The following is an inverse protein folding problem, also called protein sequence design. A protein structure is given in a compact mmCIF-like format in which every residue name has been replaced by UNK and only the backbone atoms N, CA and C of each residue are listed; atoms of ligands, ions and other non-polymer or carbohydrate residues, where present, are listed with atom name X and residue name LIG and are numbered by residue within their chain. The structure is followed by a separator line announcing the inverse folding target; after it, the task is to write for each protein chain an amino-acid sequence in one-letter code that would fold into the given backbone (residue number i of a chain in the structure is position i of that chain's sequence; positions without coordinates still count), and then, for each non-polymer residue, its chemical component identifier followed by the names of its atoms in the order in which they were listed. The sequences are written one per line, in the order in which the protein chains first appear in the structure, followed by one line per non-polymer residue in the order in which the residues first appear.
data_IF_219934298351
#
_entry.id   IF_219934298351
#
_cell.length_a   1.000
_cell.length_b   1.000
_cell.length_c   1.000
_cell.angle_alpha   90.00
_cell.angle_beta   90.00
_cell.angle_gamma   90.00
#
_symmetry.space_group_name_H-M   'P 1'
#
loop_
_entity.id
_entity.type
_entity.pdbx_description
1 polymer ?
#
# COMPACT_ATOMS: atom_id res chain seq x y z
N UNK A 1 -28.08 -33.19 -22.73
CA UNK A 1 -27.42 -32.61 -21.28
C UNK A 1 -26.34 -32.85 -21.79
N UNK A 2 -25.48 -31.66 -21.70
CA UNK A 2 -24.44 -31.00 -22.60
C UNK A 2 -23.24 -30.94 -20.89
N UNK A 3 -22.20 -31.85 -21.34
CA UNK A 3 -20.94 -32.15 -19.88
C UNK A 3 -20.53 -30.82 -19.61
N UNK A 4 -20.35 -30.28 -18.59
CA UNK A 4 -19.54 -29.53 -18.02
C UNK A 4 -17.91 -29.54 -18.42
N UNK A 5 -17.57 -28.93 -19.57
CA UNK A 5 -16.20 -28.79 -19.54
C UNK A 5 -15.44 -28.32 -18.78
N UNK A 6 -14.53 -28.45 -18.04
CA UNK A 6 -13.18 -28.37 -16.72
C UNK A 6 -12.73 -27.14 -17.60
N UNK A 7 -12.96 -26.04 -17.46
CA UNK A 7 -12.57 -24.99 -17.75
C UNK A 7 -11.04 -24.36 -17.11
N UNK A 8 -10.13 -24.90 -17.67
CA UNK A 8 -8.82 -24.86 -17.23
C UNK A 8 -8.77 -23.82 -16.96
N UNK A 9 -8.79 -23.14 -15.86
CA UNK A 9 -8.65 -21.63 -15.13
C UNK A 9 -7.09 -21.21 -15.38
N UNK A 10 -6.98 -20.39 -16.22
CA UNK A 10 -5.50 -20.15 -16.31
C UNK A 10 -5.51 -18.94 -15.95
N UNK A 11 -4.25 -19.14 -14.79
CA UNK A 11 -3.38 -17.69 -14.54
C UNK A 11 -3.57 -16.78 -15.64
N UNK A 12 -3.82 -15.22 -15.37
CA UNK A 12 -3.52 -14.52 -16.45
C UNK A 12 -2.75 -13.41 -16.26
N UNK A 13 -3.27 -13.02 -14.86
CA UNK A 13 -2.38 -11.89 -13.79
C UNK A 13 -2.13 -12.68 -12.35
N UNK A 14 -0.92 -12.53 -11.60
CA UNK A 14 -0.54 -12.83 -10.81
C UNK A 14 0.53 -11.93 -9.92
N UNK A 15 0.44 -11.72 -8.74
CA UNK A 15 1.19 -10.92 -7.90
C UNK A 15 1.46 -10.33 -6.45
N UNK A 16 1.85 -9.71 -5.99
CA UNK A 16 1.62 -9.39 -4.54
C UNK A 16 1.49 -8.30 -4.25
N UNK A 17 1.10 -7.94 -3.42
CA UNK A 17 0.96 -6.42 -2.59
C UNK A 17 2.21 -5.93 -1.44
N UNK A 18 2.40 -4.88 -1.55
CA UNK A 18 3.84 -5.21 -0.70
C UNK A 18 3.70 -3.60 -0.09
N UNK A 19 4.03 -3.33 1.13
CA UNK A 19 3.79 -2.32 1.62
C UNK A 19 5.21 -1.41 1.57
N UNK A 20 5.30 -0.30 0.99
CA UNK A 20 6.76 0.38 1.09
C UNK A 20 7.03 1.21 1.91
N UNK A 21 8.74 1.09 2.38
CA UNK A 21 9.75 1.05 3.00
C UNK A 21 10.26 -0.69 4.50
N UNK A 22 9.25 -1.26 4.03
CA UNK A 22 9.70 -2.78 4.51
C UNK A 22 9.52 -3.62 3.44
N UNK A 23 8.79 -3.62 2.52
CA UNK A 23 9.07 -4.71 1.64
C UNK A 23 7.73 -5.77 1.95
N UNK A 24 7.01 -5.69 3.50
CA UNK A 24 6.42 -6.78 3.87
C UNK A 24 5.17 -6.88 3.12
N UNK A 25 4.41 -7.74 3.34
CA UNK A 25 3.56 -8.12 2.42
C UNK A 25 1.99 -7.68 2.77
N UNK A 26 1.00 -6.70 2.33
CA UNK A 26 -0.41 -6.90 2.59
C UNK A 26 -1.40 -7.74 2.49
N UNK A 27 -1.69 -8.01 3.40
CA UNK A 27 -3.25 -8.65 3.37
C UNK A 27 -4.37 -8.09 3.35
N UNK A 28 -5.37 -8.30 2.65
CA UNK A 28 -6.46 -7.62 2.88
C UNK A 28 -6.83 -6.39 1.91
N UNK A 29 -5.49 -6.15 1.04
CA UNK A 29 -5.58 -5.27 0.31
C UNK A 29 -6.37 -5.65 -1.08
N UNK A 30 -7.54 -4.37 -1.57
CA UNK A 30 -7.99 -4.88 -2.64
C UNK A 30 -6.95 -4.15 -4.15
N UNK A 31 -7.15 -5.48 -4.76
CA UNK A 31 -6.87 -5.26 -6.38
C UNK A 31 -8.04 -5.77 -7.36
N UNK A 32 -8.63 -4.40 -8.12
CA UNK A 32 -9.26 -4.42 -9.04
C UNK A 32 -8.86 -3.71 -10.34
N UNK A 33 -9.45 -4.32 -11.74
CA UNK A 33 -9.44 -4.11 -12.71
C UNK A 33 -10.22 -3.23 -13.08
N UNK A 34 -9.69 -1.71 -13.34
CA UNK A 34 -10.67 -0.57 -13.68
C UNK A 34 -10.68 0.08 -14.96
N UNK A 35 -9.80 -0.49 -15.75
CA UNK A 35 -9.65 -0.52 -17.64
C UNK A 35 -9.16 -2.07 -17.88
N UNK A 36 -9.89 -2.17 -18.93
CA UNK A 36 -9.80 -3.59 -19.52
C UNK A 36 -10.58 -3.66 -20.93
N UNK A 37 -10.30 -4.58 -21.95
CA UNK A 37 -10.71 -5.13 -22.78
C UNK A 37 -12.17 -5.12 -23.33
N UNK A 38 -12.76 -4.64 -24.25
CA UNK A 38 -14.07 -5.18 -24.21
C UNK A 38 -14.82 -6.49 -24.18
N UNK A 39 -13.80 -7.34 -25.07
CA UNK A 39 -14.64 -8.74 -24.38
C UNK A 39 -14.15 -9.43 -23.25
N UNK A 40 -13.81 -8.28 -21.68
CA UNK A 40 -13.85 -8.57 -20.64
C UNK A 40 -15.06 -8.44 -20.48
N UNK A 41 -15.06 -6.68 -20.66
CA UNK A 41 -16.49 -6.02 -20.12
C UNK A 41 -17.46 -6.25 -20.21
N UNK A 42 -17.71 -7.13 -21.48
CA UNK A 42 -19.19 -8.20 -22.08
C UNK A 42 -19.00 -8.88 -20.98
N UNK A 43 -17.90 -9.79 -20.69
CA UNK A 43 -18.09 -11.10 -19.89
C UNK A 43 -18.12 -10.51 -18.43
N UNK A 44 -18.13 -9.55 -17.69
CA UNK A 44 -18.31 -8.85 -16.43
C UNK A 44 -19.82 -8.35 -16.17
N UNK A 45 -19.99 -7.96 -17.82
CA UNK A 45 -21.60 -7.60 -17.31
C UNK A 45 -22.78 -8.58 -17.84
N UNK A 46 -22.27 -10.10 -18.14
CA UNK A 46 -23.24 -11.02 -17.59
C UNK A 46 -22.83 -11.74 -16.65
N UNK A 47 -21.83 -11.50 -16.04
CA UNK A 47 -21.94 -12.36 -14.71
C UNK A 47 -22.48 -11.06 -13.40
N UNK A 48 -22.96 -10.33 -13.77
CA UNK A 48 -23.20 -9.05 -12.74
C UNK A 48 -24.84 -9.37 -12.83
N UNK A 49 -25.68 -9.59 -14.48
CA UNK A 49 -27.07 -10.15 -14.84
C UNK A 49 -27.06 -11.53 -13.97
N UNK A 50 -26.52 -12.52 -14.04
CA UNK A 50 -26.36 -13.54 -13.33
C UNK A 50 -26.78 -13.46 -11.76
N UNK A 51 -25.79 -12.33 -11.06
CA UNK A 51 -25.86 -11.95 -9.67
C UNK A 51 -26.89 -11.14 -9.42
N UNK A 52 -27.22 -9.95 -9.90
CA UNK A 52 -27.85 -9.00 -9.51
C UNK A 52 -27.58 -8.23 -9.01
N UNK A 53 -28.22 -7.81 -8.04
CA UNK A 53 -28.07 -6.72 -7.18
C UNK A 53 -27.06 -7.44 -5.77
N UNK A 54 -26.76 -8.95 -5.81
CA UNK A 54 -25.75 -9.13 -5.29
C UNK A 54 -24.17 -8.94 -5.87
N UNK A 55 -24.17 -8.64 -6.92
CA UNK A 55 -22.71 -8.39 -7.57
C UNK A 55 -22.01 -7.14 -6.87
N UNK A 56 -22.64 -6.04 -6.28
CA UNK A 56 -22.03 -4.93 -5.98
C UNK A 56 -21.55 -5.27 -4.66
N UNK A 57 -21.89 -6.14 -3.67
CA UNK A 57 -21.92 -6.55 -2.62
C UNK A 57 -21.06 -7.62 -2.40
N UNK A 58 -20.52 -8.38 -3.29
CA UNK A 58 -18.85 -9.39 -3.83
C UNK A 58 -17.84 -8.50 -3.45
N UNK A 59 -17.27 -9.27 -2.11
CA UNK A 59 -15.85 -9.16 -2.14
C UNK A 59 -15.12 -9.14 -3.13
N UNK A 60 -15.27 -10.14 -3.63
CA UNK A 60 -14.52 -11.15 -4.86
C UNK A 60 -15.15 -10.75 -6.05
N UNK A 61 -14.93 -10.07 -6.94
CA UNK A 61 -15.25 -10.97 -8.25
C UNK A 61 -13.96 -11.28 -9.45
N UNK A 62 -14.20 -11.60 -10.38
CA UNK A 62 -13.68 -11.88 -11.45
C UNK A 62 -12.80 -10.50 -12.12
N UNK A 63 -13.58 -9.22 -11.65
CA UNK A 63 -12.65 -8.02 -11.73
C UNK A 63 -11.91 -7.56 -10.50
N UNK A 64 -11.81 -7.97 -9.06
CA UNK A 64 -11.49 -7.55 -7.76
C UNK A 64 -11.02 -8.34 -7.40
N UNK A 65 -9.81 -8.39 -6.86
CA UNK A 65 -9.28 -9.83 -5.33
C UNK A 65 -8.79 -8.83 -4.48
N UNK A 66 -9.24 -9.49 -3.11
CA UNK A 66 -8.43 -9.49 -1.93
C UNK A 66 -7.38 -10.13 -1.63
N UNK A 67 -6.28 -9.60 -1.35
CA UNK A 67 -5.20 -10.20 -0.85
C UNK A 67 -4.90 -11.38 0.14
N UNK A 68 -4.70 -12.53 -0.16
CA UNK A 68 -4.13 -13.37 0.75
C UNK A 68 -3.46 -13.25 1.99
N UNK A 69 -3.60 -13.44 3.23
CA UNK A 69 -2.44 -14.01 4.55
C UNK A 69 -1.40 -13.40 4.06
N UNK A 70 -0.50 -13.82 3.11
CA UNK A 70 0.99 -14.07 2.37
C UNK A 70 0.85 -12.92 1.62
N UNK A 71 -0.26 -12.17 1.23
CA UNK A 71 -0.15 -10.89 0.12
C UNK A 71 -0.62 -10.79 -1.10
N UNK A 72 -0.58 -12.26 -1.53
CA UNK A 72 -0.73 -12.70 -2.69
C UNK A 72 -2.20 -12.56 -3.61
N UNK A 73 -2.37 -11.87 -4.89
CA UNK A 73 -3.67 -11.88 -5.38
C UNK A 73 -3.44 -12.57 -6.77
N UNK A 74 -4.31 -13.10 -7.65
CA UNK A 74 -4.31 -12.99 -8.79
C UNK A 74 -5.60 -13.47 -9.88
N UNK A 75 -5.57 -12.60 -11.09
CA UNK A 75 -6.84 -13.18 -12.37
C UNK A 75 -6.50 -14.01 -12.95
N UNK A 76 -7.92 -14.88 -13.21
CA UNK A 76 -7.53 -15.94 -14.10
C UNK A 76 -8.39 -16.12 -15.29
N UNK A 77 -8.65 -16.23 -16.66
CA UNK A 77 -9.14 -16.67 -16.97
C UNK A 77 -9.47 -15.07 -17.81
N UNK A 78 -8.16 -14.47 -18.30
CA UNK A 78 -8.37 -12.77 -18.72
C UNK A 78 -8.44 -13.07 -20.21
N UNK A 79 -8.99 -12.32 -21.13
CA UNK A 79 -8.85 -11.85 -22.53
C UNK A 79 -7.19 -11.47 -22.79
N UNK A 80 -6.74 -11.76 -23.92
CA UNK A 80 -5.71 -10.94 -24.10
C UNK A 80 -5.71 -9.78 -24.44
N UNK A 81 -5.13 -8.24 -24.31
CA UNK A 81 -5.07 -6.75 -23.95
C UNK A 81 -4.34 -6.33 -22.81
N UNK A 82 -5.05 -4.95 -22.63
CA UNK A 82 -3.91 -4.00 -22.11
C UNK A 82 -5.53 -4.30 -20.71
N UNK A 83 -4.92 -4.23 -19.39
CA UNK A 83 -5.48 -3.79 -18.00
C UNK A 83 -4.48 -2.92 -17.30
N UNK A 84 -5.63 -2.10 -16.49
CA UNK A 84 -5.10 -1.04 -15.74
C UNK A 84 -5.35 -1.69 -13.90
N UNK A 85 -4.95 -2.16 -13.03
CA UNK A 85 -5.00 -2.56 -12.10
C UNK A 85 -5.32 -1.51 -10.96
N UNK A 86 -5.98 -1.31 -10.25
CA UNK A 86 -6.06 -0.24 -9.27
C UNK A 86 -5.38 -1.02 -7.57
N UNK A 87 -4.88 -0.94 -6.97
CA UNK A 87 -4.84 -1.38 -5.54
C UNK A 87 -4.96 -0.65 -4.52
N UNK A 88 -5.64 -0.84 -3.59
CA UNK A 88 -5.76 0.07 -2.42
C UNK A 88 -5.93 -0.83 -1.21
N UNK A 89 -5.79 -0.14 0.21
CA UNK A 89 -6.05 -1.06 1.37
C UNK A 89 -7.21 -0.51 2.59
N UNK A 90 -8.15 -1.49 2.00
CA UNK A 90 -9.69 -0.26 2.75
C UNK A 90 -9.59 -0.80 4.23
N UNK A 91 -8.91 -1.26 4.41
CA UNK A 91 -8.67 -0.70 6.26
C UNK A 91 -7.79 0.54 6.39
N UNK A 92 -7.44 1.15 5.79
CA UNK A 92 -6.52 2.25 6.20
C UNK A 92 -6.21 2.94 5.51
N UNK A 93 -7.65 3.37 4.93
CA UNK A 93 -7.72 4.15 3.28
C UNK A 93 -6.94 5.89 3.63
N UNK A 94 -6.62 5.87 4.17
CA UNK A 94 -6.20 7.44 4.67
C UNK A 94 -4.59 7.41 5.09
N UNK A 95 -4.43 6.39 5.43
CA UNK A 95 -2.73 6.17 5.59
C UNK A 95 -1.64 5.78 4.46
N UNK A 96 -2.62 5.04 3.64
CA UNK A 96 -1.67 4.46 2.47
C UNK A 96 -1.86 5.17 0.85
N UNK A 97 -1.35 5.22 -0.13
CA UNK A 97 -1.76 5.63 -1.01
C UNK A 97 -2.48 4.33 -2.11
N UNK A 98 -3.16 4.96 -3.28
CA UNK A 98 -3.82 4.35 -4.07
C UNK A 98 -2.70 4.65 -5.18
N UNK A 99 -2.79 2.88 -6.00
CA UNK A 99 -1.58 3.07 -7.03
C UNK A 99 -2.52 2.15 -8.14
N UNK A 100 -2.13 2.97 -9.57
CA UNK A 100 -2.80 2.13 -10.85
C UNK A 100 -1.49 1.46 -11.52
N UNK A 101 -1.36 0.43 -11.71
CA UNK A 101 -0.29 -0.21 -12.62
C UNK A 101 -0.99 -1.12 -13.76
N UNK A 102 -0.33 -0.35 -14.80
CA UNK A 102 -1.05 -1.12 -16.23
C UNK A 102 -0.12 -2.33 -16.53
N UNK A 103 -0.69 -3.39 -17.62
CA UNK A 103 -0.47 -4.74 -17.09
C UNK A 103 -0.97 -5.15 -18.86
N UNK A 104 -0.24 -5.75 -19.58
CA UNK A 104 -0.34 -6.37 -20.64
C UNK A 104 -0.50 -7.88 -20.77
N UNK A 105 -1.82 -8.16 -21.41
CA UNK A 105 -1.80 -10.02 -21.46
C UNK A 105 -1.47 -10.61 -22.80
N UNK A 106 -0.85 -11.58 -23.11
CA UNK A 106 -0.40 -11.86 -24.77
C UNK A 106 -0.91 -12.66 -24.72
N UNK A 107 -1.35 -12.66 -26.03
CA UNK A 107 -1.96 -14.20 -26.70
C UNK A 107 -1.55 -15.21 -26.33
N UNK A 108 -2.78 -15.97 -26.33
CA UNK A 108 -1.80 -17.66 -25.36
C UNK A 108 -1.38 -17.99 -26.93
N UNK A 109 -0.89 -18.85 -26.66
CA UNK A 109 0.59 -19.55 -27.18
C UNK A 109 0.01 -21.35 -27.08
N UNK A 110 -0.29 -21.60 -28.23
CA UNK A 110 -0.67 -23.30 -28.01
C UNK A 110 -1.76 -23.68 -27.16
N UNK A 111 -2.73 -22.73 -27.05
CA UNK A 111 -3.98 -22.55 -25.99
C UNK A 111 -3.22 -22.18 -24.41
N UNK A 112 -2.32 -21.92 -24.14
CA UNK A 112 -1.59 -21.48 -22.80
C UNK A 112 -1.60 -19.97 -23.09
N UNK A 113 -1.83 -19.24 -22.12
CA UNK A 113 -2.19 -17.89 -21.47
C UNK A 113 -0.60 -18.23 -20.34
N UNK A 114 0.46 -17.30 -20.74
CA UNK A 114 1.58 -16.84 -19.91
C UNK A 114 1.33 -15.99 -18.97
N UNK A 115 1.22 -16.44 -17.73
CA UNK A 115 0.84 -15.47 -16.45
C UNK A 115 1.76 -14.67 -16.32
N UNK A 116 1.14 -13.06 -16.48
CA UNK A 116 1.43 -11.94 -16.74
C UNK A 116 2.14 -11.51 -14.80
N UNK A 117 3.38 -11.67 -14.34
CA UNK A 117 3.50 -10.78 -13.01
C UNK A 117 3.29 -9.45 -12.29
N UNK A 118 2.78 -9.22 -11.89
CA UNK A 118 2.47 -7.73 -11.51
C UNK A 118 2.44 -7.40 -9.97
N UNK A 119 3.74 -7.45 -9.39
CA UNK A 119 3.84 -6.57 -7.70
C UNK A 119 3.38 -5.33 -7.70
N UNK A 120 2.37 -5.13 -6.98
CA UNK A 120 2.27 -4.05 -6.32
C UNK A 120 2.24 -3.49 -4.85
N UNK A 121 3.13 -1.72 -4.92
CA UNK A 121 3.56 -1.30 -3.84
C UNK A 121 3.17 -0.15 -3.26
N UNK A 122 1.96 -0.84 -2.24
CA UNK A 122 1.02 1.02 -1.34
C UNK A 122 2.55 1.56 -0.84
N UNK A 123 2.38 2.81 -0.62
CA UNK A 123 3.34 3.58 -0.10
C UNK A 123 2.65 3.97 1.27
N UNK A 124 3.19 3.75 2.27
CA UNK A 124 2.21 4.16 3.35
C UNK A 124 2.97 5.75 3.48
N UNK A 125 2.16 6.73 4.59
CA UNK A 125 2.07 8.14 4.74
C UNK A 125 2.81 8.15 5.76
N UNK A 126 4.30 8.44 5.93
CA UNK A 126 5.24 8.74 7.46
C UNK A 126 6.65 9.36 7.19
N UNK A 127 7.28 9.14 8.29
CA UNK A 127 8.17 10.00 8.22
C UNK A 127 9.67 9.33 8.76
N UNK A 128 10.50 9.47 8.66
CA UNK A 128 11.94 8.49 9.25
C UNK A 128 12.92 9.93 9.39
N UNK A 129 13.98 9.88 10.52
CA UNK A 129 14.76 10.41 10.48
C UNK A 129 15.99 9.88 11.28
N UNK A 130 16.75 10.52 12.20
CA UNK A 130 17.84 10.39 12.91
C UNK A 130 18.03 11.55 14.27
N UNK A 131 18.18 11.06 15.31
CA UNK A 131 18.25 11.50 16.23
C UNK A 131 19.50 11.65 16.96
N UNK A 132 20.10 12.99 17.15
CA UNK A 132 21.68 13.31 18.14
C UNK A 132 21.71 14.13 18.93
N UNK A 133 22.65 14.02 19.61
CA UNK A 133 23.09 15.09 20.34
C UNK A 133 23.50 16.18 20.14
N UNK A 134 23.06 17.73 19.83
CA UNK A 134 23.23 19.06 19.22
C UNK A 134 24.81 19.41 19.53
N UNK A 135 25.14 18.96 20.45
CA UNK A 135 26.63 19.63 21.43
C UNK A 135 27.71 18.14 20.76
N UNK A 136 27.69 17.01 21.03
CA UNK A 136 27.87 15.80 20.13
C UNK A 136 27.37 14.77 19.24
N UNK A 137 27.52 15.92 17.92
CA UNK A 137 26.60 15.04 16.88
C UNK A 137 27.06 13.59 16.09
N UNK A 138 28.47 13.04 16.96
CA UNK A 138 28.67 11.58 16.64
C UNK A 138 27.79 10.73 17.80
N UNK A 139 27.25 11.25 19.14
CA UNK A 139 26.39 10.66 20.31
C UNK A 139 24.91 10.54 19.54
N UNK A 140 24.46 9.29 19.40
CA UNK A 140 22.99 8.90 18.99
C UNK A 140 22.35 8.89 19.66
N UNK A 141 20.99 9.40 19.83
CA UNK A 141 19.81 9.59 21.00
C UNK A 141 18.99 8.43 20.59
N UNK A 142 19.49 6.94 21.42
CA UNK A 142 18.28 5.84 21.33
C UNK A 142 16.85 5.91 22.58
N UNK A 143 16.24 5.19 21.89
CA UNK A 143 15.07 5.52 23.19
C UNK A 143 13.97 7.32 22.76
N UNK A 144 14.88 7.68 21.99
CA UNK A 144 14.22 9.17 22.39
C UNK A 144 12.69 8.79 21.57
N UNK A 145 11.55 9.55 22.22
CA UNK A 145 10.30 9.21 22.14
C UNK A 145 10.20 10.23 20.70
N UNK A 146 9.40 9.80 19.43
CA UNK A 146 8.99 10.79 18.44
C UNK A 146 7.38 10.61 18.53
N UNK A 147 6.43 12.07 18.52
CA UNK A 147 5.29 12.25 18.68
C UNK A 147 4.49 12.75 17.66
N UNK A 148 3.55 12.44 17.30
CA UNK A 148 2.78 13.81 16.82
C UNK A 148 1.50 13.95 17.39
N UNK A 149 1.46 15.34 17.91
CA UNK A 149 0.56 16.54 18.73
C UNK A 149 -0.94 15.96 18.88
N UNK A 150 -0.88 16.07 17.64
CA UNK A 150 -2.90 15.79 17.38
C UNK A 150 -3.27 14.75 16.97
N UNK A 151 -2.57 13.95 17.22
CA UNK A 151 -2.89 12.24 16.85
C UNK A 151 -2.69 10.86 17.79
N UNK A 152 -1.70 11.41 18.49
CA UNK A 152 -1.04 10.66 19.62
C UNK A 152 -0.18 9.43 19.07
N UNK A 153 0.24 9.30 17.72
CA UNK A 153 0.67 8.50 16.67
C UNK A 153 2.33 8.46 17.47
N UNK A 154 2.85 7.68 17.99
CA UNK A 154 4.49 7.80 18.37
C UNK A 154 5.10 6.39 17.69
N UNK A 155 6.34 6.88 17.83
CA UNK A 155 7.53 5.23 17.63
C UNK A 155 8.64 6.21 18.53
N UNK A 156 9.87 5.27 18.21
CA UNK A 156 11.07 5.25 19.41
C UNK A 156 12.30 5.23 18.47
N UNK A 157 13.26 6.05 18.52
CA UNK A 157 15.03 6.20 17.89
C UNK A 157 15.32 4.49 18.41
N UNK A 158 15.87 3.80 17.35
CA UNK A 158 16.54 3.10 17.70
C UNK A 158 17.95 3.38 18.48
N UNK A 159 18.83 2.00 18.34
CA UNK A 159 20.40 2.45 18.95
C UNK A 159 21.55 2.73 18.22
N UNK A 160 20.98 3.21 16.82
CA UNK A 160 21.63 3.77 15.64
C UNK A 160 21.25 5.84 15.94
N UNK A 161 20.29 5.93 16.93
CA UNK A 161 19.23 7.29 16.72
C UNK A 161 18.18 7.09 15.46
N UNK A 162 17.68 6.26 14.71
CA UNK A 162 17.20 5.68 13.35
C UNK A 162 15.35 5.88 13.97
N UNK A 163 14.65 6.54 13.42
CA UNK A 163 13.01 6.62 13.82
C UNK A 163 12.77 6.31 12.16
N UNK A 164 11.41 5.90 12.70
CA UNK A 164 10.56 5.50 11.34
C UNK A 164 9.06 5.42 12.18
N UNK A 165 8.21 6.71 11.88
CA UNK A 165 6.59 6.73 12.13
C UNK A 165 6.15 6.72 10.74
N UNK A 166 5.83 5.52 10.15
CA UNK A 166 4.66 5.15 9.35
C UNK A 166 3.06 4.73 9.82
N UNK A 167 2.47 4.98 8.95
CA UNK A 167 0.70 5.09 8.78
C UNK A 167 0.19 6.05 9.32
N UNK A 168 0.62 7.65 8.98
CA UNK A 168 0.11 8.46 9.58
C UNK A 168 -1.31 8.94 8.68
N UNK A 169 -2.47 9.50 9.43
CA UNK A 169 -3.29 10.27 8.73
C UNK A 169 -3.63 11.50 7.79
N UNK A 170 -3.54 10.67 6.88
CA UNK A 170 -3.51 12.38 5.59
C UNK A 170 -4.80 12.27 4.94
N UNK A 171 -5.39 13.58 4.66
CA UNK A 171 -6.54 13.40 3.50
C UNK A 171 -6.90 12.71 2.34
N UNK A 172 -7.60 12.23 1.42
CA UNK A 172 -7.54 11.48 0.21
C UNK A 172 -6.66 12.77 -0.75
N UNK A 173 -6.95 13.75 -0.62
CA UNK A 173 -5.76 14.99 -1.40
C UNK A 173 -5.74 15.94 -0.73
N UNK A 174 -4.63 16.73 -1.36
CA UNK A 174 -4.32 17.79 -0.18
C UNK A 174 -2.66 17.17 0.37
N UNK A 175 -2.60 17.95 1.24
CA UNK A 175 -1.95 17.70 2.61
C UNK A 175 -2.38 18.45 3.81
N UNK A 176 -1.76 17.71 4.57
CA UNK A 176 -2.37 17.77 6.47
C UNK A 176 -1.16 18.46 6.85
N UNK A 177 -1.02 19.45 7.46
CA UNK A 177 -0.03 20.31 8.93
C UNK A 177 -0.25 19.06 9.86
N UNK A 178 1.25 18.83 10.42
CA UNK A 178 1.39 18.42 12.03
C UNK A 178 2.06 18.86 12.75
N UNK A 179 2.38 18.30 13.75
CA UNK A 179 2.95 19.21 14.92
C UNK A 179 4.53 17.63 14.95
N UNK A 180 5.45 17.83 14.97
CA UNK A 180 6.34 16.64 15.33
C UNK A 180 7.13 16.95 16.40
N UNK A 181 6.71 15.98 17.98
CA UNK A 181 7.75 16.60 19.29
C UNK A 181 8.56 15.09 18.77
N UNK A 182 9.87 15.65 19.87
CA UNK A 182 10.73 15.11 20.25
C UNK A 182 11.30 15.28 21.15
N UNK A 183 11.55 14.30 21.69
CA UNK A 183 12.05 14.15 23.67
C UNK A 183 13.22 13.03 23.81
N UNK A 184 13.82 13.19 24.46
CA UNK A 184 14.59 12.07 25.70
C UNK A 184 14.90 12.50 27.14
N UNK A 185 15.09 11.40 27.65
CA UNK A 185 15.58 11.65 29.42
C UNK A 185 16.64 12.53 29.38
N UNK A 186 16.60 13.65 29.75
CA UNK A 186 18.46 14.52 30.24
C UNK A 186 18.40 15.27 29.15
N UNK A 187 17.41 15.27 27.91
CA UNK A 187 17.37 16.70 26.86
C UNK A 187 16.16 17.27 27.01
N UNK A 188 16.19 18.46 26.92
CA UNK A 188 15.11 19.06 26.24
C UNK A 188 14.60 18.94 25.11
N UNK A 189 13.21 18.98 25.06
CA UNK A 189 12.05 18.69 23.53
C UNK A 189 12.55 19.72 22.56
N UNK A 190 12.22 19.27 21.53
CA UNK A 190 12.27 19.49 20.24
C UNK A 190 10.80 19.43 19.46
N UNK A 191 10.42 20.37 18.62
CA UNK A 191 9.52 20.12 17.91
C UNK A 191 9.29 20.65 16.07
N UNK A 192 8.71 20.30 15.36
CA UNK A 192 8.88 20.86 14.44
C UNK A 192 7.16 20.17 13.34
N UNK A 193 6.86 21.64 12.67
CA UNK A 193 6.02 21.53 12.27
C UNK A 193 6.47 21.00 10.62
N UNK A 194 5.21 20.15 9.85
CA UNK A 194 5.58 19.30 8.80
C UNK A 194 4.54 18.93 8.25
N UNK A 195 4.41 18.97 6.69
CA UNK A 195 3.31 19.06 5.64
C UNK A 195 3.09 17.26 4.85
N UNK A 196 2.29 16.77 5.53
CA UNK A 196 2.44 15.47 5.17
C UNK A 196 1.00 15.19 3.80
N UNK A 197 1.71 14.07 3.23
CA UNK A 197 0.71 14.09 1.77
C UNK A 197 0.57 12.53 2.12
N UNK A 198 -0.23 11.99 1.82
CA UNK A 198 -1.28 10.84 1.60
C UNK A 198 -0.27 9.61 0.86
N UNK A 199 0.55 8.51 1.22
CA UNK A 199 1.63 7.59 1.21
C UNK A 199 2.75 8.39 0.49
N UNK A 200 3.29 9.44 1.34
CA UNK A 200 4.70 9.96 0.88
C UNK A 200 4.93 9.73 2.68
N UNK A 201 6.43 9.11 2.20
CA UNK A 201 7.44 9.06 3.54
C UNK A 201 8.38 9.98 3.55
N UNK A 202 8.19 11.17 4.56
CA UNK A 202 9.22 12.18 4.45
C UNK A 202 10.52 12.04 5.12
N UNK A 203 11.59 11.81 4.43
CA UNK A 203 12.94 11.58 4.78
C UNK A 203 13.57 12.34 5.53
N UNK A 204 14.86 11.90 5.88
CA UNK A 204 16.02 12.56 6.29
C UNK A 204 15.55 13.88 8.06
N UNK A 205 13.98 13.76 7.96
CA UNK A 205 13.39 14.70 9.67
C UNK A 205 14.44 14.23 10.54
N UNK A 206 15.96 14.79 10.70
CA UNK A 206 16.42 14.68 11.55
C UNK A 206 16.13 15.42 12.95
N UNK A 207 17.00 15.33 14.17
CA UNK A 207 16.47 16.17 15.61
C UNK A 207 17.98 16.12 15.82
N UNK A 208 18.53 17.41 16.46
CA UNK A 208 19.33 17.61 16.90
C UNK A 208 18.50 18.10 18.40
N UNK A 209 19.02 17.22 19.83
CA UNK A 209 18.53 17.69 20.59
C UNK A 209 19.67 18.27 21.97
N UNK A 210 19.34 19.40 22.70
CA UNK A 210 19.81 19.70 23.31
C UNK A 210 20.11 19.34 24.74
N UNK A 211 20.82 18.87 25.38
CA UNK A 211 21.18 18.56 26.99
C UNK A 211 20.47 19.14 27.82
N UNK A 212 20.17 18.99 28.92
CA UNK A 212 18.92 19.94 30.23
C UNK A 212 20.44 20.28 30.83
#
# INVERSE_FOLDING_TARGET
MLELSIVNQQIAIAGKVLQGETQKNISGAIVAIIEMPEKFRAILSLKALQYGSRWEKMPERPDRKITSNDGYFYFTNLPPGEYLLEASLPTSPTRYNEVKTKVQISSPINGKISTTMADIVLSPTGIKGRIIDANEPKKLITNAKVKIQDSGDTTISDQQGNYRLIGLESPKSGQRNITMIVSATGYQQASHLLNIQRGQVISEQNFALKPK
#
